data_IF_969730124267
#
_entry.id   IF_969730124267
#
_cell.length_a   1.000
_cell.length_b   1.000
_cell.length_c   1.000
_cell.angle_alpha   90.00
_cell.angle_beta   90.00
_cell.angle_gamma   90.00
#
_symmetry.space_group_name_H-M   'P 1'
#
loop_
_entity.id
_entity.type
_entity.pdbx_description
1 polymer ?
#
# COMPACT_ATOMS: atom_id res chain seq x y z
N UNK A 1 2.97 -24.43 -8.81
CA UNK A 1 3.31 -23.12 -8.24
C UNK A 1 2.62 -22.34 -6.92
N UNK A 2 2.62 -22.18 -6.22
CA UNK A 2 2.31 -21.41 -5.33
C UNK A 2 2.29 -20.47 -5.45
N UNK A 3 1.93 -19.03 -6.48
CA UNK A 3 1.74 -17.97 -6.50
C UNK A 3 2.08 -17.16 -5.37
N UNK A 4 3.17 -16.81 -5.41
CA UNK A 4 3.60 -15.62 -4.58
C UNK A 4 2.56 -14.42 -4.61
N UNK A 5 1.54 -13.86 -3.66
CA UNK A 5 1.09 -12.78 -3.22
C UNK A 5 1.46 -12.04 -2.74
N UNK A 6 1.18 -10.71 -3.10
CA UNK A 6 1.40 -9.38 -2.12
C UNK A 6 1.26 -9.67 -0.72
N UNK A 7 1.65 -8.72 0.30
CA UNK A 7 0.44 -9.42 1.63
C UNK A 7 -0.59 -8.26 1.47
N UNK A 8 -1.61 -8.59 2.06
CA UNK A 8 -3.36 -8.09 1.81
C UNK A 8 -3.01 -6.15 2.30
N UNK A 9 -1.78 -6.44 3.40
CA UNK A 9 -1.78 -4.92 4.15
C UNK A 9 -1.42 -4.48 2.70
N UNK A 10 -0.43 -4.32 1.89
CA UNK A 10 -0.02 -3.50 0.75
C UNK A 10 -0.89 -3.08 -0.12
N UNK A 11 -1.40 -4.11 -0.77
CA UNK A 11 -2.52 -3.97 -1.31
C UNK A 11 -3.74 -2.66 -0.82
N UNK A 12 -4.04 -3.36 0.05
CA UNK A 12 -5.15 -2.55 0.92
C UNK A 12 -4.71 -1.11 1.10
N UNK A 13 -3.25 -0.88 1.61
CA UNK A 13 -2.22 0.42 1.40
C UNK A 13 -2.65 1.41 0.49
N UNK A 14 -2.09 0.83 -1.07
CA UNK A 14 -2.12 1.24 -2.45
C UNK A 14 -3.24 1.31 -2.55
N UNK A 15 -4.69 0.66 -2.52
CA UNK A 15 -5.98 0.80 -3.26
C UNK A 15 -6.55 2.12 -2.53
N UNK A 16 -6.51 2.58 -0.92
CA UNK A 16 -6.51 3.56 -0.62
C UNK A 16 -6.02 4.80 -0.27
N UNK A 17 -4.60 5.15 -0.74
CA UNK A 17 -4.02 5.60 -1.35
C UNK A 17 -3.72 6.40 -2.63
N UNK A 18 -4.20 5.72 -3.73
CA UNK A 18 -4.76 5.57 -4.90
C UNK A 18 -6.43 6.11 -4.81
N UNK A 19 -7.33 5.61 -4.21
CA UNK A 19 -8.37 6.02 -4.09
C UNK A 19 -8.34 7.81 -3.53
N UNK A 20 -7.85 7.72 -2.26
CA UNK A 20 -7.74 8.99 -1.40
C UNK A 20 -6.79 10.14 -2.57
N UNK A 21 -5.84 9.92 -3.20
CA UNK A 21 -4.72 10.59 -4.03
C UNK A 21 -3.55 11.29 -2.42
N UNK A 22 -3.81 10.90 -1.90
CA UNK A 22 -3.37 10.96 -0.43
C UNK A 22 -2.82 9.69 0.58
N UNK A 23 -1.43 10.06 1.09
CA UNK A 23 -0.95 8.44 2.35
C UNK A 23 -1.62 9.33 3.55
N UNK A 24 -1.89 10.42 3.87
CA UNK A 24 -2.51 10.70 5.03
C UNK A 24 -4.06 10.52 5.32
N UNK A 25 -5.24 10.52 4.29
CA UNK A 25 -5.89 10.33 4.21
C UNK A 25 -6.22 8.65 4.56
N UNK A 26 -5.32 8.18 2.94
CA UNK A 26 -5.31 6.88 3.57
C UNK A 26 -4.84 5.86 4.93
N UNK A 27 -3.91 6.51 5.65
CA UNK A 27 -3.95 6.46 6.78
C UNK A 27 -4.82 6.45 8.15
N UNK A 28 -5.44 7.65 7.68
CA UNK A 28 -6.72 8.08 8.67
C UNK A 28 -7.95 7.11 8.14
N UNK A 29 -8.12 6.28 7.00
CA UNK A 29 -8.77 5.67 6.71
C UNK A 29 -8.67 3.96 7.21
N UNK A 30 -7.19 3.54 6.93
CA UNK A 30 -6.93 2.47 7.78
C UNK A 30 -6.75 2.45 9.15
N UNK A 31 -6.81 3.49 9.98
CA UNK A 31 -5.91 3.64 11.19
C UNK A 31 -4.39 3.13 11.82
N UNK A 32 -3.59 3.84 10.76
CA UNK A 32 -2.21 3.65 10.92
C UNK A 32 -1.72 4.78 10.95
N UNK A 33 -0.16 4.98 10.57
CA UNK A 33 0.38 6.24 10.41
C UNK A 33 0.80 6.27 8.85
N UNK A 34 0.92 7.19 8.52
CA UNK A 34 1.39 7.99 7.56
C UNK A 34 2.60 7.07 6.69
N UNK A 35 3.22 6.89 7.70
CA UNK A 35 4.72 6.42 7.55
C UNK A 35 4.04 4.90 7.36
N UNK A 36 3.37 4.18 8.11
CA UNK A 36 3.18 2.68 7.65
C UNK A 36 2.57 2.65 6.36
N UNK A 37 1.53 3.39 6.14
CA UNK A 37 0.75 3.61 4.43
C UNK A 37 2.13 3.27 3.83
N UNK A 38 3.12 4.25 3.57
CA UNK A 38 4.02 4.53 2.63
C UNK A 38 5.10 3.44 2.53
N UNK A 39 5.13 2.87 3.89
CA UNK A 39 6.35 1.40 3.77
C UNK A 39 5.58 -0.07 2.93
N UNK A 40 3.85 0.15 3.35
CA UNK A 40 3.00 -0.85 2.56
C UNK A 40 2.75 -0.87 1.25
N UNK A 41 2.79 0.55 0.83
CA UNK A 41 2.71 0.69 -0.84
C UNK A 41 4.19 0.44 -1.13
N UNK A 42 5.46 0.80 -0.41
CA UNK A 42 6.58 0.85 -1.20
C UNK A 42 6.98 -1.07 -1.07
N UNK A 43 5.89 -1.57 0.04
CA UNK A 43 6.37 -3.40 -0.35
C UNK A 43 5.50 -3.71 -1.22
N UNK A 44 4.34 -3.29 -1.54
CA UNK A 44 3.69 -3.72 -3.12
C UNK A 44 4.62 -3.45 -4.19
N UNK A 45 5.04 -2.41 -4.53
CA UNK A 45 6.19 -1.40 -5.57
C UNK A 45 7.58 -2.41 -6.08
N UNK A 46 8.20 -3.21 -4.44
CA UNK A 46 9.27 -4.11 -4.68
C UNK A 46 8.43 -5.45 -4.66
N UNK A 47 7.59 -5.64 -4.66
CA UNK A 47 6.66 -6.88 -4.62
C UNK A 47 6.42 -7.10 -6.34
N UNK A 48 6.15 -6.02 -6.73
CA UNK A 48 5.39 -5.85 -8.42
C UNK A 48 6.71 -5.56 -9.13
N UNK A 49 7.73 -5.42 -8.93
CA UNK A 49 9.15 -4.46 -9.56
C UNK A 49 9.28 -3.21 -9.98
N UNK A 50 7.58 -2.63 -9.99
CA UNK A 50 7.65 -1.07 -10.25
C UNK A 50 6.98 -0.28 -9.78
N UNK A 51 7.13 1.15 -9.67
CA UNK A 51 6.73 2.31 -9.25
C UNK A 51 5.50 2.55 -9.30
N UNK A 52 4.59 2.95 -8.10
CA UNK A 52 2.96 2.55 -8.67
C UNK A 52 2.31 4.21 -8.22
N UNK A 53 2.75 4.73 -7.11
CA UNK A 53 2.95 6.56 -6.59
C UNK A 53 4.00 7.15 -6.67
#
# INVERSE_FOLDING_TARGET
MARKLPPFAALRAFEAAARHLSLSKAADELRISPSAVSHQVKALEIFVGSKLL
#
